data_IF_268839074552
#
_entry.id   IF_268839074552
#
_cell.length_a   1.000
_cell.length_b   1.000
_cell.length_c   1.000
_cell.angle_alpha   90.00
_cell.angle_beta   90.00
_cell.angle_gamma   90.00
#
_symmetry.space_group_name_H-M   'P 1'
#
loop_
_entity.id
_entity.type
_entity.pdbx_description
1 polymer ?
#
# COMPACT_ATOMS: atom_id res chain seq x y z
N UNK A 1 5.13 12.32 -19.27
CA UNK A 1 6.82 11.99 -18.92
C UNK A 1 7.75 12.82 -17.93
N UNK A 2 6.90 14.22 -17.76
CA UNK A 2 7.49 15.51 -16.98
C UNK A 2 6.69 14.74 -15.71
N UNK A 3 5.33 14.34 -15.10
CA UNK A 3 4.90 14.25 -13.62
C UNK A 3 5.63 12.82 -12.97
N UNK A 4 5.87 12.24 -13.97
CA UNK A 4 7.06 10.87 -13.71
C UNK A 4 8.39 11.08 -12.44
N UNK A 5 9.03 12.35 -13.81
CA UNK A 5 10.22 12.53 -13.27
C UNK A 5 10.13 13.88 -11.87
N UNK A 6 9.00 14.30 -11.76
CA UNK A 6 8.47 15.60 -10.59
C UNK A 6 8.58 14.36 -9.66
N UNK A 7 7.88 13.76 -9.82
CA UNK A 7 7.43 12.18 -8.38
C UNK A 7 8.47 11.71 -8.36
N UNK A 8 9.39 11.07 -8.63
CA UNK A 8 10.68 10.51 -8.48
C UNK A 8 11.76 11.10 -7.88
N UNK A 9 11.66 13.08 -8.33
CA UNK A 9 12.48 13.59 -7.24
C UNK A 9 12.19 13.75 -6.27
N UNK A 10 10.92 13.94 -5.88
CA UNK A 10 10.15 13.99 -4.46
C UNK A 10 10.02 13.02 -3.35
N UNK A 11 9.98 11.65 -3.98
CA UNK A 11 10.63 10.18 -3.68
C UNK A 11 11.83 10.51 -3.09
N UNK A 12 12.78 11.19 -4.03
CA UNK A 12 14.39 11.06 -3.83
C UNK A 12 14.39 11.83 -2.55
N UNK A 13 13.69 12.80 -2.28
CA UNK A 13 14.09 13.98 -1.53
C UNK A 13 13.64 13.60 -0.09
N UNK A 14 12.20 12.98 -0.28
CA UNK A 14 11.84 12.61 1.14
C UNK A 14 12.40 11.20 1.59
N UNK A 15 13.20 10.14 0.70
CA UNK A 15 14.39 9.46 1.48
C UNK A 15 15.48 9.94 1.61
N UNK A 16 16.03 11.01 1.17
CA UNK A 16 17.33 11.45 1.71
C UNK A 16 16.99 12.58 2.94
N UNK A 17 15.72 13.14 3.09
CA UNK A 17 15.26 14.03 4.54
C UNK A 17 14.94 12.50 5.08
N UNK A 18 14.89 11.47 5.11
CA UNK A 18 14.62 10.46 6.06
C UNK A 18 15.51 9.82 6.31
N UNK A 19 16.90 10.20 5.81
CA UNK A 19 18.27 9.11 6.03
C UNK A 19 18.91 10.18 6.85
N UNK A 20 18.70 11.83 6.54
CA UNK A 20 18.97 12.49 7.81
C UNK A 20 18.38 12.94 9.14
N UNK A 21 16.92 11.94 9.08
CA UNK A 21 17.07 12.04 10.67
C UNK A 21 17.20 10.98 11.17
N UNK A 22 17.18 9.56 10.74
CA UNK A 22 18.29 8.52 10.94
C UNK A 22 19.35 8.99 11.97
N UNK A 23 20.71 9.51 11.09
CA UNK A 23 21.54 9.76 11.56
C UNK A 23 21.45 11.07 12.79
N UNK A 24 20.48 11.45 12.89
CA UNK A 24 20.24 12.34 14.38
C UNK A 24 19.33 11.55 15.17
N UNK A 25 18.86 10.74 15.41
CA UNK A 25 18.21 10.08 16.04
C UNK A 25 18.92 8.90 16.81
N UNK A 26 19.88 8.10 16.16
CA UNK A 26 21.14 7.62 16.99
C UNK A 26 21.90 7.78 18.14
N UNK A 27 22.17 9.45 18.09
CA UNK A 27 23.18 10.10 18.74
C UNK A 27 21.70 10.94 20.21
N UNK A 28 20.87 11.10 20.18
CA UNK A 28 20.16 11.88 21.28
C UNK A 28 19.75 10.95 22.74
N UNK A 29 19.72 11.31 23.55
CA UNK A 29 19.74 10.84 25.15
C UNK A 29 18.39 11.25 25.78
N UNK A 30 18.21 9.81 26.58
CA UNK A 30 16.52 9.33 26.52
C UNK A 30 16.22 10.79 27.81
N UNK A 31 16.25 11.80 27.77
CA UNK A 31 15.56 12.64 28.45
C UNK A 31 14.55 14.00 27.52
N UNK A 32 13.97 13.94 26.75
CA UNK A 32 13.83 14.77 25.75
C UNK A 32 13.62 15.99 25.94
N UNK A 33 14.80 16.71 25.60
CA UNK A 33 14.90 18.56 25.22
C UNK A 33 13.72 18.42 24.22
N UNK A 34 13.63 19.97 24.59
CA UNK A 34 12.79 21.35 23.07
C UNK A 34 13.68 20.26 22.04
N UNK A 35 13.13 19.92 21.00
CA UNK A 35 13.56 19.51 19.30
C UNK A 35 14.29 20.51 18.74
N UNK A 36 15.85 20.33 18.70
CA UNK A 36 16.39 21.27 17.88
C UNK A 36 15.51 22.17 16.59
N UNK A 37 16.11 23.09 16.59
CA UNK A 37 15.03 24.10 15.23
C UNK A 37 15.30 23.02 13.78
N UNK A 38 16.29 22.82 13.73
CA UNK A 38 16.16 21.90 12.64
C UNK A 38 16.09 20.43 12.45
N UNK A 39 15.89 20.15 13.67
CA UNK A 39 14.94 18.85 13.57
C UNK A 39 13.18 19.07 13.06
N UNK A 40 13.20 20.41 13.83
CA UNK A 40 11.25 20.81 13.70
C UNK A 40 11.24 21.35 11.95
N UNK A 41 12.42 21.86 11.71
CA UNK A 41 12.08 22.22 10.04
C UNK A 41 12.41 21.34 9.32
N UNK A 42 12.87 19.82 9.58
CA UNK A 42 12.91 18.66 8.96
C UNK A 42 11.56 18.01 8.82
N UNK A 43 11.22 17.23 10.47
CA UNK A 43 9.69 17.25 10.51
C UNK A 43 8.52 17.75 9.25
N UNK A 44 8.66 19.29 9.74
CA UNK A 44 7.42 19.89 9.14
C UNK A 44 7.76 20.18 7.55
N UNK A 45 9.20 20.01 6.82
CA UNK A 45 9.57 19.34 5.53
C UNK A 45 8.90 18.17 5.28
N UNK A 46 8.96 17.26 5.96
CA UNK A 46 8.26 15.33 5.50
C UNK A 46 6.82 15.67 5.83
N UNK A 47 6.47 16.29 6.54
CA UNK A 47 4.74 16.47 6.53
C UNK A 47 4.22 17.58 5.46
N UNK A 48 5.18 18.33 5.13
CA UNK A 48 4.58 18.84 3.97
C UNK A 48 4.65 17.99 2.35
N UNK A 49 6.22 17.18 2.21
CA UNK A 49 6.51 16.55 1.26
C UNK A 49 5.29 15.22 1.51
N UNK A 50 4.77 14.58 2.42
CA UNK A 50 4.16 13.66 2.40
C UNK A 50 2.52 14.00 2.42
N UNK A 51 1.80 15.39 2.22
CA UNK A 51 0.83 15.77 2.40
C UNK A 51 0.65 16.07 0.52
N UNK A 52 1.86 16.42 0.11
CA UNK A 52 2.06 16.84 -1.40
C UNK A 52 1.71 15.04 -2.45
N UNK A 53 2.34 13.97 -1.79
CA UNK A 53 2.43 12.61 -2.29
C UNK A 53 1.02 12.05 -2.40
N UNK A 54 0.79 12.22 -1.11
CA UNK A 54 -0.34 11.27 -0.80
C UNK A 54 -1.73 12.23 -0.81
N UNK A 55 -2.09 12.73 -1.84
CA UNK A 55 -3.63 13.91 -1.78
C UNK A 55 -4.78 12.97 -1.32
N UNK A 56 -5.84 13.32 -0.82
CA UNK A 56 -7.06 13.01 -0.58
C UNK A 56 -7.22 11.07 -0.08
N UNK A 57 -7.17 10.27 -0.33
CA UNK A 57 -7.37 8.93 0.15
C UNK A 57 -6.31 8.43 0.22
N UNK A 58 -5.31 9.14 -0.43
CA UNK A 58 -4.14 7.96 0.01
C UNK A 58 -3.79 8.67 1.35
N UNK A 59 -3.80 10.08 1.41
CA UNK A 59 -3.16 10.72 2.89
C UNK A 59 -4.23 10.76 4.19
N UNK A 60 -5.12 10.62 3.75
CA UNK A 60 -6.07 11.19 5.24
C UNK A 60 -6.58 9.97 6.26
N UNK A 61 -6.13 10.46 7.29
CA UNK A 61 -6.59 9.15 8.41
C UNK A 61 -8.10 8.62 8.13
N UNK A 62 -8.38 7.40 8.76
CA UNK A 62 -9.15 6.80 8.02
C UNK A 62 -9.66 6.59 10.07
N UNK A 63 -10.46 7.38 10.72
CA UNK A 63 -10.45 6.83 11.77
C UNK A 63 -12.29 6.69 11.93
N UNK A 64 -13.29 7.57 11.18
CA UNK A 64 -14.12 7.64 11.46
C UNK A 64 -15.69 7.84 10.23
N UNK A 65 -14.93 8.54 9.40
CA UNK A 65 -15.96 9.14 8.43
C UNK A 65 -15.43 9.09 7.33
N UNK A 66 -15.93 8.64 6.05
CA UNK A 66 -15.15 8.28 4.74
C UNK A 66 -16.26 9.24 3.84
N UNK A 67 -17.16 9.48 3.97
CA UNK A 67 -18.37 9.83 3.11
C UNK A 67 -18.37 11.35 2.64
N UNK A 68 -16.85 11.99 2.93
CA UNK A 68 -17.08 13.61 2.24
C UNK A 68 -16.31 13.26 1.20
N UNK A 69 -14.83 12.49 0.64
CA UNK A 69 -14.25 12.14 -0.50
C UNK A 69 -15.13 11.42 -1.67
N UNK A 70 -15.07 12.17 -2.78
CA UNK A 70 -15.44 11.20 -3.96
C UNK A 70 -14.33 10.39 -4.47
N UNK A 71 -14.82 8.78 -4.79
CA UNK A 71 -13.83 7.95 -4.84
C UNK A 71 -13.52 8.10 -6.35
N UNK A 72 -12.27 7.70 -6.97
CA UNK A 72 -12.11 7.60 -8.34
C UNK A 72 -11.74 8.87 -9.53
N UNK A 73 -10.49 9.60 -8.60
CA UNK A 73 -9.88 10.75 -9.30
C UNK A 73 -8.84 10.79 -9.44
N UNK A 74 -7.82 9.41 -9.49
CA UNK A 74 -6.57 9.38 -9.98
C UNK A 74 -6.17 9.34 -11.21
N UNK A 75 -5.52 9.38 -12.31
CA UNK A 75 -5.55 9.38 -13.16
C UNK A 75 -4.73 8.03 -13.30
N UNK A 76 -6.07 6.68 -14.25
CA UNK A 76 -5.26 5.17 -14.40
C UNK A 76 -3.89 5.26 -14.66
N UNK A 77 -3.03 6.29 -14.98
CA UNK A 77 -1.46 6.51 -15.28
C UNK A 77 -0.27 6.34 -14.61
N UNK A 78 -1.05 7.39 -13.51
CA UNK A 78 -0.02 7.96 -12.34
C UNK A 78 0.48 7.05 -11.24
N UNK A 79 1.80 7.39 -10.98
CA UNK A 79 2.22 6.66 -10.12
C UNK A 79 1.58 7.09 -8.34
N UNK A 80 1.12 6.01 -7.67
CA UNK A 80 0.74 6.28 -6.40
C UNK A 80 1.92 6.24 -5.27
N UNK A 81 1.89 6.94 -4.17
CA UNK A 81 2.52 6.70 -3.02
C UNK A 81 1.12 6.83 -2.27
N UNK A 82 1.32 5.87 -0.78
CA UNK A 82 -0.02 5.58 0.03
C UNK A 82 0.45 6.01 1.71
N UNK A 83 -0.04 6.00 2.37
CA UNK A 83 0.20 6.77 3.75
C UNK A 83 0.05 5.05 4.52
N UNK A 84 0.49 4.40 5.24
CA UNK A 84 0.70 3.22 6.08
C UNK A 84 0.35 3.62 7.83
N UNK A 85 0.78 5.02 7.65
CA UNK A 85 0.84 5.18 9.32
C UNK A 85 1.36 6.64 10.04
N UNK A 86 1.83 6.45 10.94
CA UNK A 86 2.48 8.22 11.26
C UNK A 86 3.82 8.03 11.92
N UNK A 87 4.80 8.58 11.55
CA UNK A 87 5.99 8.53 12.81
C UNK A 87 5.86 10.34 13.65
N UNK A 88 5.71 9.61 14.68
CA UNK A 88 5.46 10.42 16.35
C UNK A 88 6.91 10.95 16.71
N UNK A 89 7.25 12.36 16.91
CA UNK A 89 8.80 13.10 17.10
C UNK A 89 8.62 13.15 18.53
N UNK A 90 7.51 13.34 19.10
CA UNK A 90 7.05 14.09 20.49
C UNK A 90 6.30 15.62 20.63
N UNK A 91 5.69 15.27 21.22
CA UNK A 91 4.63 16.81 21.08
C UNK A 91 3.83 16.78 19.77
N UNK A 92 4.09 18.47 19.21
CA UNK A 92 2.55 18.40 18.28
C UNK A 92 3.62 17.65 16.59
N UNK A 93 4.68 17.59 17.08
CA UNK A 93 5.82 16.98 15.57
C UNK A 93 5.53 15.40 15.33
N UNK A 94 4.76 15.22 14.01
CA UNK A 94 4.48 14.16 13.27
C UNK A 94 4.20 14.36 12.35
N UNK A 95 4.34 13.21 11.08
CA UNK A 95 4.62 13.17 9.92
C UNK A 95 4.09 11.72 9.16
N UNK A 96 3.46 11.68 8.26
CA UNK A 96 2.86 10.68 7.53
C UNK A 96 4.08 9.54 7.13
N UNK A 97 4.06 8.19 7.51
CA UNK A 97 4.84 7.27 6.83
C UNK A 97 4.21 7.07 5.30
N UNK A 98 4.96 7.23 4.58
CA UNK A 98 4.56 6.87 2.96
C UNK A 98 4.91 5.64 2.02
N UNK A 99 4.78 5.06 1.86
CA UNK A 99 5.25 3.78 0.59
C UNK A 99 4.68 3.89 -0.82
N UNK A 100 6.04 3.61 -1.26
CA UNK A 100 5.83 4.08 -2.92
C UNK A 100 5.16 2.86 -3.77
N UNK A 101 3.62 2.63 -3.96
CA UNK A 101 3.76 1.12 -4.36
C UNK A 101 3.28 1.46 -5.71
N UNK A 102 1.70 1.96 -6.19
CA UNK A 102 1.50 1.28 -7.43
C UNK A 102 2.43 2.71 -8.64
N UNK A 103 2.32 1.79 -9.97
CA UNK A 103 3.63 2.30 -11.12
C UNK A 103 5.34 2.48 -10.06
N UNK A 104 5.37 1.96 -9.17
CA UNK A 104 7.18 2.32 -8.76
C UNK A 104 7.49 1.16 -7.67
N UNK A 105 6.33 0.04 -7.33
CA UNK A 105 7.28 -0.67 -6.64
C UNK A 105 6.22 -1.87 -5.76
N UNK A 106 7.00 -2.11 -4.37
CA UNK A 106 5.87 -3.20 -3.71
C UNK A 106 5.93 -3.06 -2.27
N UNK A 107 5.47 -3.53 -1.77
CA UNK A 107 5.80 -3.44 -0.30
C UNK A 107 5.63 -4.87 0.10
N UNK A 108 6.52 -4.69 1.08
CA UNK A 108 6.95 -6.43 1.96
C UNK A 108 6.80 -6.25 3.28
N UNK A 109 6.29 -6.69 3.88
CA UNK A 109 6.26 -7.16 5.84
C UNK A 109 6.77 -8.23 6.13
N UNK A 110 7.77 -8.47 7.00
CA UNK A 110 8.20 -9.30 7.67
C UNK A 110 7.76 -10.83 8.87
N UNK A 111 6.29 -9.57 9.10
CA UNK A 111 5.36 -10.12 9.74
C UNK A 111 3.98 -10.80 8.92
N UNK A 112 3.07 -11.63 9.43
CA UNK A 112 1.79 -12.32 9.03
C UNK A 112 0.79 -11.32 9.26
N UNK A 113 -0.45 -11.28 8.71
CA UNK A 113 -1.47 -11.06 9.02
C UNK A 113 -2.34 -11.21 10.76
N UNK A 114 -1.40 -12.30 11.45
CA UNK A 114 -2.38 -12.68 12.46
C UNK A 114 -1.36 -11.75 13.27
N UNK A 115 -0.95 -10.36 12.98
CA UNK A 115 -0.26 -9.43 13.64
C UNK A 115 -1.38 -8.42 13.29
N UNK A 116 -2.40 -8.02 14.29
CA UNK A 116 -2.71 -7.06 13.95
C UNK A 116 -2.52 -5.63 13.09
N UNK A 117 -1.46 -5.36 13.98
CA UNK A 117 -0.40 -3.85 13.08
C UNK A 117 -0.44 -4.26 11.13
N UNK A 118 -0.42 -5.97 11.33
CA UNK A 118 0.14 -5.98 9.76
C UNK A 118 -1.82 -6.09 8.85
N UNK A 119 -2.29 -6.59 9.87
CA UNK A 119 -3.89 -6.05 9.62
C UNK A 119 -4.20 -4.52 9.09
N UNK A 120 -3.97 -3.93 9.78
CA UNK A 120 -4.44 -2.52 9.57
C UNK A 120 -3.04 -2.10 8.70
N UNK A 121 -1.70 -2.31 8.30
CA UNK A 121 -1.04 -1.66 6.93
C UNK A 121 -2.04 -2.26 5.82
N UNK A 122 -2.36 -3.34 6.03
CA UNK A 122 -2.88 -4.49 4.57
C UNK A 122 -4.10 -3.40 3.98
N UNK A 123 -5.15 -3.42 5.23
CA UNK A 123 -5.98 -2.51 5.13
C UNK A 123 -6.47 -1.25 4.85
N UNK A 124 -5.35 -0.39 5.55
CA UNK A 124 -5.11 1.02 5.20
C UNK A 124 -4.77 0.85 3.70
N UNK A 125 -3.60 0.45 3.43
CA UNK A 125 -3.36 0.66 2.16
C UNK A 125 -4.21 -0.18 0.76
N UNK A 126 -5.24 -0.74 1.10
CA UNK A 126 -5.96 -1.36 0.07
C UNK A 126 -7.32 -0.77 -0.17
N UNK A 127 -7.75 -0.16 1.15
CA UNK A 127 -9.00 1.40 1.23
C UNK A 127 -8.23 2.16 0.69
N UNK A 128 -7.24 2.70 0.48
CA UNK A 128 -6.42 4.41 -0.07
C UNK A 128 -6.56 3.80 -1.57
N UNK A 129 -5.81 3.06 -2.04
CA UNK A 129 -5.17 2.65 -2.82
C UNK A 129 -6.72 2.62 -3.92
N UNK A 130 -7.45 1.59 -3.87
CA UNK A 130 -9.20 1.27 -4.33
C UNK A 130 -9.88 2.89 -4.12
N UNK A 131 -9.86 3.19 -2.70
CA UNK A 131 -10.98 4.88 -2.92
C UNK A 131 -10.27 5.87 -4.21
N UNK A 132 -8.80 5.67 -4.27
CA UNK A 132 -8.20 6.98 -5.26
C UNK A 132 -7.94 6.11 -6.61
N UNK A 133 -8.28 5.32 -6.85
CA UNK A 133 -7.83 4.55 -8.29
C UNK A 133 -9.09 4.13 -8.90
N UNK A 134 -10.15 3.72 -7.71
CA UNK A 134 -11.38 2.81 -8.54
C UNK A 134 -10.89 1.91 -9.16
N UNK A 135 -11.86 0.31 -9.28
CA UNK A 135 -11.89 -0.95 -9.46
C UNK A 135 -11.42 -1.16 -10.98
N UNK A 136 -11.93 -0.20 -11.89
CA UNK A 136 -11.84 -0.16 -13.10
C UNK A 136 -10.39 0.25 -13.46
N UNK A 137 -9.53 0.67 -13.16
CA UNK A 137 -8.30 1.31 -13.05
C UNK A 137 -7.01 0.45 -12.36
N UNK A 138 -7.48 0.01 -10.58
CA UNK A 138 -6.76 -1.44 -10.32
C UNK A 138 -7.66 -2.40 -9.64
N UNK A 139 -7.06 -3.37 -9.93
CA UNK A 139 -8.25 -4.77 -9.89
C UNK A 139 -7.02 -5.28 -8.32
N UNK A 140 -7.95 -5.69 -7.32
CA UNK A 140 -7.10 -6.08 -6.13
C UNK A 140 -7.21 -7.74 -6.40
N UNK A 141 -6.21 -9.04 -6.39
CA UNK A 141 -6.10 -9.92 -5.93
C UNK A 141 -5.81 -9.95 -4.67
N UNK A 142 -6.80 -10.92 -3.82
CA UNK A 142 -6.55 -11.06 -2.35
C UNK A 142 -6.58 -12.46 -1.92
N UNK A 143 -5.57 -12.69 -0.83
CA UNK A 143 -5.00 -14.38 -0.95
C UNK A 143 -5.10 -14.49 0.16
N UNK A 144 -5.64 -15.09 1.36
CA UNK A 144 -4.86 -15.14 3.19
C UNK A 144 -4.93 -16.63 3.35
N UNK A 145 -3.83 -17.35 2.85
CA UNK A 145 -3.36 -18.81 2.98
C UNK A 145 -3.30 -19.08 4.33
N UNK A 146 -3.99 -18.14 5.14
CA UNK A 146 -4.32 -18.61 7.06
C UNK A 146 -5.94 -19.30 6.68
N UNK A 147 -6.62 -19.15 6.09
CA UNK A 147 -8.38 -19.50 6.06
C UNK A 147 -8.95 -19.03 6.80
N UNK A 148 -8.49 -17.74 7.51
CA UNK A 148 -9.13 -16.95 8.21
C UNK A 148 -10.42 -16.01 7.71
N UNK A 149 -11.03 -15.10 8.32
CA UNK A 149 -12.25 -14.28 7.90
C UNK A 149 -11.32 -12.52 8.25
N UNK A 150 -10.27 -12.51 8.51
CA UNK A 150 -9.23 -10.95 8.29
C UNK A 150 -9.85 -10.16 7.35
N UNK A 151 -10.22 -10.85 5.96
CA UNK A 151 -10.65 -10.19 5.31
C UNK A 151 -11.63 -10.11 4.68
N UNK A 152 -12.71 -10.50 5.57
CA UNK A 152 -14.00 -10.40 5.32
C UNK A 152 -14.61 -8.97 5.06
N UNK A 153 -14.32 -7.65 5.51
CA UNK A 153 -14.67 -6.37 5.04
C UNK A 153 -14.24 -6.00 3.56
N UNK A 154 -13.50 -6.93 2.94
CA UNK A 154 -13.19 -6.84 1.54
C UNK A 154 -14.38 -7.60 0.53
N UNK A 155 -14.98 -9.04 1.00
CA UNK A 155 -16.24 -9.48 0.21
C UNK A 155 -17.30 -8.84 -0.39
N UNK A 156 -18.20 -7.61 -0.24
CA UNK A 156 -18.29 -6.61 -1.38
C UNK A 156 -17.93 -6.45 -2.65
N UNK A 157 -16.13 -6.56 -2.96
CA UNK A 157 -16.07 -6.33 -3.98
C UNK A 157 -15.57 -7.72 -4.83
N UNK A 158 -16.09 -8.71 -3.88
CA UNK A 158 -16.44 -10.18 -4.82
C UNK A 158 -17.90 -9.68 -5.14
N UNK A 159 -18.32 -9.87 -3.98
CA UNK A 159 -19.66 -10.35 -4.80
C UNK A 159 -20.68 -9.30 -5.82
N UNK A 160 -19.63 -7.64 -6.13
CA UNK A 160 -20.06 -7.11 -6.90
C UNK A 160 -18.89 -7.93 -8.95
N UNK A 161 -18.45 -8.87 -8.28
CA UNK A 161 -17.52 -9.51 -9.69
C UNK A 161 -16.04 -7.93 -9.64
N UNK A 162 -15.80 -7.60 -8.61
CA UNK A 162 -14.83 -6.31 -9.32
C UNK A 162 -13.34 -7.33 -8.94
N UNK A 163 -13.23 -8.61 -8.03
CA UNK A 163 -12.08 -9.33 -8.01
C UNK A 163 -12.15 -10.80 -8.27
N UNK A 164 -11.59 -11.68 -8.18
CA UNK A 164 -11.76 -13.45 -7.91
C UNK A 164 -11.91 -13.10 -6.71
N UNK A 165 -12.83 -14.30 -6.06
CA UNK A 165 -12.88 -14.71 -4.73
C UNK A 165 -11.44 -15.28 -3.95
N UNK A 166 -11.48 -14.80 -2.46
CA UNK A 166 -10.58 -14.65 -1.94
C UNK A 166 -9.78 -16.00 -1.55
N UNK A 167 -8.46 -16.20 -2.29
CA UNK A 167 -8.31 -17.52 -1.97
C UNK A 167 -7.43 -17.78 -0.65
N UNK A 168 -8.83 -18.46 -0.15
CA UNK A 168 -8.01 -19.24 1.49
C UNK A 168 -7.19 -20.24 2.12
N UNK A 169 -6.46 -20.20 0.74
CA UNK A 169 -5.68 -21.85 1.18
C UNK A 169 -4.36 -21.75 0.23
N UNK A 170 -3.56 -22.81 0.28
CA UNK A 170 -2.46 -22.82 -0.54
C UNK A 170 -2.60 -23.07 -1.97
N UNK A 171 -4.03 -23.62 -2.17
CA UNK A 171 -4.28 -23.95 -3.56
C UNK A 171 -5.16 -22.30 -4.16
N UNK A 172 -5.90 -21.41 -3.50
CA UNK A 172 -5.85 -20.28 -3.67
C UNK A 172 -4.68 -18.96 -3.84
N UNK A 173 -3.53 -19.92 -3.09
CA UNK A 173 -2.45 -18.96 -3.06
C UNK A 173 -1.51 -19.12 -4.85
N UNK A 174 -1.68 -20.88 -5.16
CA UNK A 174 -1.22 -20.80 -6.15
C UNK A 174 -1.81 -20.41 -7.33
N UNK A 175 -3.58 -20.31 -7.40
CA UNK A 175 -4.35 -19.65 -8.16
C UNK A 175 -4.03 -18.36 -8.54
N UNK A 176 -4.18 -17.84 -7.63
CA UNK A 176 -3.53 -15.99 -7.93
C UNK A 176 -2.26 -15.55 -8.28
N UNK A 177 -0.98 -16.10 -7.88
CA UNK A 177 0.55 -16.19 -8.53
C UNK A 177 0.43 -16.79 -10.38
N UNK A 178 -0.44 -17.72 -10.54
CA UNK A 178 -0.89 -18.14 -11.77
C UNK A 178 -1.57 -17.23 -12.61
N UNK A 179 -2.43 -16.35 -12.24
CA UNK A 179 -3.22 -14.83 -12.81
C UNK A 179 -2.13 -14.27 -12.57
N UNK A 180 -1.73 -13.68 -11.65
CA UNK A 180 -0.69 -12.95 -12.07
C UNK A 180 0.41 -12.95 -12.97
N UNK A 181 0.75 -14.39 -12.91
CA UNK A 181 1.76 -14.45 -13.88
C UNK A 181 1.54 -14.58 -15.43
N UNK A 182 0.09 -14.71 -15.55
CA UNK A 182 -0.89 -14.30 -16.70
C UNK A 182 -0.63 -12.60 -16.98
N UNK A 183 -1.20 -12.11 -16.62
CA UNK A 183 -0.96 -10.85 -16.48
C UNK A 183 0.28 -9.69 -16.57
N UNK A 184 1.39 -10.90 -16.02
CA UNK A 184 2.69 -10.33 -16.79
C UNK A 184 3.14 -10.68 -18.12
N UNK A 185 2.86 -11.59 -18.54
CA UNK A 185 2.52 -12.57 -19.78
C UNK A 185 1.74 -11.88 -20.76
N UNK A 186 0.88 -11.44 -20.35
CA UNK A 186 -0.19 -10.57 -21.02
C UNK A 186 0.57 -9.11 -21.64
N UNK A 187 0.64 -8.76 -20.71
CA UNK A 187 2.05 -7.15 -20.72
C UNK A 187 2.43 -7.14 -21.69
N UNK A 188 4.08 -8.14 -21.44
CA UNK A 188 4.69 -8.26 -22.27
C UNK A 188 4.76 -8.87 -23.46
N UNK A 189 3.24 -9.07 -23.99
CA UNK A 189 2.87 -9.04 -25.61
C UNK A 189 2.54 -7.84 -25.90
N UNK A 190 1.92 -6.56 -25.16
CA UNK A 190 1.45 -5.65 -25.66
C UNK A 190 2.72 -4.72 -26.18
N UNK A 191 2.72 -3.85 -27.01
CA UNK A 191 3.84 -2.85 -27.40
C UNK A 191 3.40 -1.21 -26.37
N UNK A 192 2.49 -1.21 -25.44
CA UNK A 192 2.36 -0.26 -24.64
C UNK A 192 2.12 -1.25 -23.71
N UNK A 193 2.63 -1.07 -22.75
CA UNK A 193 1.13 -1.88 -21.23
C UNK A 193 0.62 -0.72 -20.73
N UNK A 194 1.09 0.24 -20.80
CA UNK A 194 0.37 1.89 -20.27
C UNK A 194 -0.74 1.76 -20.32
N UNK A 195 -1.38 1.22 -21.52
CA UNK A 195 -3.32 1.08 -21.10
C UNK A 195 -3.98 -0.16 -20.76
N UNK A 196 -3.02 -1.12 -19.46
CA UNK A 196 -3.59 -2.36 -18.86
C UNK A 196 -3.99 -1.70 -17.39
N UNK A 197 -5.27 -2.27 -17.16
CA UNK A 197 -5.71 -1.90 -15.41
C UNK A 197 -4.45 -2.07 -14.53
N UNK A 198 -4.34 -1.53 -13.36
CA UNK A 198 -3.11 -2.53 -12.36
C UNK A 198 -3.50 -3.47 -11.77
N UNK A 199 -2.70 -4.28 -12.07
CA UNK A 199 -3.07 -5.65 -10.85
C UNK A 199 -2.33 -5.66 -9.23
N UNK A 200 -3.26 -5.31 -8.08
CA UNK A 200 -2.59 -5.58 -7.07
C UNK A 200 -2.17 -6.82 -6.26
N UNK A 201 -1.63 -7.74 -6.45
CA UNK A 201 -2.11 -9.01 -5.27
C UNK A 201 -1.29 -8.29 -4.23
N UNK A 202 -2.22 -8.98 -3.20
CA UNK A 202 -1.68 -9.15 -1.81
C UNK A 202 -2.32 -10.49 -1.23
N UNK A 203 -1.17 -10.65 -0.77
CA UNK A 203 -0.85 -12.20 0.12
C UNK A 203 -0.46 -12.02 1.60
N UNK A 204 -1.44 -12.42 2.36
CA UNK A 204 -1.36 -11.93 3.72
C UNK A 204 0.02 -12.97 4.88
N UNK A 205 0.29 -13.92 3.90
CA UNK A 205 1.57 -15.06 4.89
C UNK A 205 2.13 -15.51 3.53
N UNK A 206 3.36 -15.92 3.10
CA UNK A 206 3.77 -16.49 2.09
C UNK A 206 4.29 -17.88 2.72
N UNK A 207 3.96 -18.77 2.42
CA UNK A 207 4.71 -20.15 2.61
C UNK A 207 5.82 -20.01 2.05
N UNK A 208 6.69 -20.94 2.50
CA UNK A 208 8.33 -20.94 2.02
C UNK A 208 8.23 -21.16 0.92
N UNK A 209 7.67 -22.20 0.56
CA UNK A 209 7.28 -23.08 -1.16
C UNK A 209 7.22 -21.87 -2.10
N UNK A 210 6.63 -20.89 -1.59
CA UNK A 210 6.18 -19.99 -2.85
C UNK A 210 7.16 -18.42 -2.80
N UNK A 211 8.11 -18.51 -2.01
CA UNK A 211 8.88 -17.36 -2.01
C UNK A 211 9.75 -16.84 -3.11
N UNK A 212 10.37 -17.71 -3.40
CA UNK A 212 10.86 -18.09 -5.07
C UNK A 212 10.55 -17.33 -6.41
N UNK A 213 9.19 -17.84 -6.24
CA UNK A 213 7.91 -17.50 -7.09
C UNK A 213 7.71 -16.08 -6.60
N UNK A 214 6.87 -15.60 -5.85
CA UNK A 214 6.83 -13.90 -5.53
C UNK A 214 8.40 -13.36 -5.89
N UNK A 215 9.42 -13.55 -5.57
CA UNK A 215 10.76 -12.75 -5.71
C UNK A 215 10.80 -12.91 -7.43
N UNK A 216 10.50 -13.82 -8.05
CA UNK A 216 10.54 -13.89 -9.07
C UNK A 216 9.85 -12.88 -10.20
N UNK A 217 8.54 -13.08 -9.38
CA UNK A 217 7.16 -12.09 -10.08
C UNK A 217 7.37 -10.73 -10.15
N UNK A 218 8.14 -10.29 -8.44
CA UNK A 218 8.38 -9.00 -8.44
C UNK A 218 9.41 -8.31 -8.99
N UNK A 219 10.69 -8.94 -9.64
CA UNK A 219 11.52 -8.82 -10.49
C UNK A 219 10.72 -8.57 -11.71
N UNK A 220 9.51 -8.54 -12.58
CA UNK A 220 8.90 -8.17 -13.84
C UNK A 220 7.87 -7.21 -13.90
N UNK A 221 7.65 -7.32 -12.34
CA UNK A 221 5.78 -6.46 -11.88
C UNK A 221 5.68 -5.64 -12.33
N UNK A 222 6.64 -4.51 -11.78
CA UNK A 222 6.51 -3.44 -12.09
C UNK A 222 6.35 -2.57 -13.38
N UNK A 223 6.57 -3.09 -14.17
CA UNK A 223 6.80 -3.00 -15.83
C UNK A 223 5.17 -3.22 -16.49
N UNK A 224 4.84 -4.65 -15.81
CA UNK A 224 3.45 -5.06 -16.39
C UNK A 224 2.42 -4.85 -15.43
N UNK A 225 2.51 -3.47 -14.82
CA UNK A 225 1.62 -2.94 -14.22
C UNK A 225 0.81 -3.93 -13.00
N UNK A 226 2.00 -4.64 -12.29
CA UNK A 226 1.51 -5.80 -11.67
C UNK A 226 2.28 -5.14 -10.47
N UNK A 227 1.44 -4.44 -9.21
CA UNK A 227 2.31 -4.16 -7.33
C UNK A 227 1.85 -5.49 -6.86
N UNK A 228 2.70 -5.50 -5.51
CA UNK A 228 2.64 -6.73 -4.75
C UNK A 228 2.66 -6.04 -3.06
N UNK A 229 1.91 -6.44 -2.26
CA UNK A 229 1.88 -5.95 -0.85
C UNK A 229 1.98 -7.55 -0.23
N UNK A 230 3.10 -7.93 0.35
CA UNK A 230 3.23 -9.09 0.80
C UNK A 230 3.50 -9.28 2.24
N UNK A 231 2.59 -10.07 2.85
CA UNK A 231 2.97 -9.95 4.12
C UNK A 231 3.60 -11.41 4.70
N UNK A 232 3.81 -11.81 6.38
CA UNK A 232 4.70 -13.09 6.34
C UNK A 232 6.12 -13.14 5.48
N UNK A 233 6.87 -12.30 4.82
CA UNK A 233 8.30 -12.53 3.89
C UNK A 233 9.48 -12.45 4.51
N UNK A 234 10.08 -14.50 4.13
CA UNK A 234 11.45 -14.38 5.22
C UNK A 234 12.40 -13.90 3.87
N UNK A 235 12.42 -14.19 2.69
CA UNK A 235 12.42 -14.27 1.60
C UNK A 235 14.14 -13.15 0.99
N UNK A 236 14.31 -12.33 2.10
CA UNK A 236 15.17 -11.30 2.01
C UNK A 236 15.05 -10.00 1.53
N UNK A 237 15.86 -9.28 0.50
CA UNK A 237 15.62 -8.12 0.19
C UNK A 237 14.99 -8.03 -1.56
N UNK A 238 13.88 -7.84 -1.58
CA UNK A 238 13.35 -7.54 -3.00
C UNK A 238 13.73 -6.17 -3.88
N UNK A 239 13.73 -6.47 -5.47
CA UNK A 239 14.02 -4.94 -6.11
C UNK A 239 12.66 -4.28 -5.97
N UNK A 240 12.91 -2.91 -6.16
CA UNK A 240 12.09 -1.88 -6.25
C UNK A 240 10.77 -2.31 -4.84
N UNK A 241 10.97 -3.20 -3.67
CA UNK A 241 10.10 -3.19 -2.73
C UNK A 241 10.50 -2.39 -1.67
N UNK A 242 9.84 -1.86 -0.90
CA UNK A 242 9.64 -1.49 0.46
C UNK A 242 8.95 -2.22 1.48
N UNK A 243 10.32 -2.64 2.39
CA UNK A 243 10.15 -3.19 3.48
C UNK A 243 9.99 -2.74 5.07
N UNK A 244 8.55 -3.21 5.38
CA UNK A 244 8.41 -3.32 6.80
C UNK A 244 8.44 -4.21 7.56
N UNK A 245 9.48 -3.69 8.55
CA UNK A 245 9.38 -4.75 9.84
C UNK A 245 8.44 -4.76 11.27
N UNK A 246 8.41 -5.62 11.94
CA UNK A 246 7.45 -5.51 12.83
C UNK A 246 7.83 -6.62 13.95
N UNK A 247 8.83 -5.58 15.09
CA UNK A 247 8.69 -6.37 16.05
C UNK A 247 7.73 -5.86 17.29
N UNK A 248 8.33 -5.24 18.39
CA UNK A 248 8.05 -4.57 19.09
C UNK A 248 7.77 -3.30 18.62
N UNK A 249 8.09 -2.99 17.66
CA UNK A 249 7.42 -1.83 16.98
C UNK A 249 7.32 -1.89 15.57
N UNK A 250 6.60 -1.12 14.53
CA UNK A 250 6.60 -1.18 12.92
C UNK A 250 7.51 0.25 13.14
N UNK A 251 8.36 -0.55 11.86
CA UNK A 251 9.82 0.27 11.40
C UNK A 251 9.90 -0.31 9.39
N UNK A 252 9.34 1.19 8.59
CA UNK A 252 9.50 1.35 7.68
C UNK A 252 10.76 1.50 7.31
N UNK A 253 11.44 0.57 6.48
CA UNK A 253 12.62 0.67 5.88
C UNK A 253 13.51 2.28 5.54
N UNK A 254 13.98 2.42 5.83
CA UNK A 254 15.33 3.89 5.47
C UNK A 254 14.19 4.91 6.70
N UNK A 255 12.66 5.05 7.23
CA UNK A 255 12.56 5.68 8.15
C UNK A 255 13.11 4.98 9.82
N UNK A 256 13.72 5.81 10.54
CA UNK A 256 14.28 5.46 11.76
C UNK A 256 13.61 5.53 13.00
N UNK A 257 12.14 6.35 13.06
CA UNK A 257 11.48 6.55 13.73
C UNK A 257 10.57 4.61 13.57
N UNK A 258 9.76 5.05 14.98
CA UNK A 258 8.65 3.57 14.97
C UNK A 258 7.23 4.67 14.15
N UNK A 259 6.66 3.61 13.24
CA UNK A 259 5.82 3.96 12.63
C UNK A 259 4.10 3.46 13.92
N UNK A 260 3.60 4.38 13.92
CA UNK A 260 1.96 4.30 14.42
C UNK A 260 1.59 3.84 13.08
N UNK A 261 1.02 2.66 13.29
CA UNK A 261 0.23 2.39 12.00
C UNK A 261 -1.63 2.82 12.07
N UNK A 262 -2.03 3.02 11.04
CA UNK A 262 -3.30 3.58 11.34
C UNK A 262 -4.03 1.92 11.81
N UNK A 263 -5.18 2.72 12.62
CA UNK A 263 -6.21 1.99 13.07
C UNK A 263 -7.48 1.78 12.34
N UNK A 264 -7.66 1.14 11.39
CA UNK A 264 -8.68 1.25 10.58
C UNK A 264 -9.84 0.17 10.53
N UNK A 265 -10.91 0.61 11.09
CA UNK A 265 -12.45 -0.22 11.67
C UNK A 265 -12.93 -1.06 10.45
N UNK A 266 -13.51 -2.31 10.56
CA UNK A 266 -13.84 -2.95 9.70
C UNK A 266 -14.92 -2.11 9.20
N UNK A 267 -16.12 -0.76 9.68
CA UNK A 267 -17.04 -0.45 9.02
C UNK A 267 -16.31 0.39 8.25
N UNK A 268 -15.26 1.05 8.33
CA UNK A 268 -14.87 2.01 7.03
C UNK A 268 -14.39 1.52 5.70
N UNK A 269 -13.22 0.37 5.93
CA UNK A 269 -13.28 -1.10 4.62
C UNK A 269 -14.50 -1.31 4.15
N UNK A 270 -15.72 -1.90 4.77
CA UNK A 270 -16.94 -2.16 4.27
C UNK A 270 -17.47 -1.01 3.84
N UNK A 271 -17.66 0.30 4.02
CA UNK A 271 -18.35 1.74 3.48
C UNK A 271 -17.98 1.53 2.24
N UNK A 272 -16.23 1.43 1.94
CA UNK A 272 -15.55 2.11 0.89
C UNK A 272 -15.98 0.98 0.15
N UNK A 273 -15.68 -0.29 0.45
CA UNK A 273 -15.62 -1.67 -0.56
C UNK A 273 -17.78 -1.40 -1.49
N UNK A 274 -18.76 -1.11 -0.03
CA UNK A 274 -20.00 -1.36 -0.38
C UNK A 274 -19.81 -0.11 -1.86
N UNK A 275 -19.44 1.38 -1.54
CA UNK A 275 -19.23 2.24 -2.11
C UNK A 275 -18.97 2.03 -3.57
N UNK A 276 -17.69 1.12 -3.54
CA UNK A 276 -17.21 0.50 -5.40
C UNK A 276 -17.96 -0.35 -5.52
N UNK A 277 -18.56 -1.26 -4.96
CA UNK A 277 -19.39 -2.10 -5.46
C UNK A 277 -20.63 -1.30 -6.25
N UNK A 278 -21.24 -0.32 -5.77
CA UNK A 278 -22.66 0.65 -6.08
C UNK A 278 -22.12 1.07 -7.35
N UNK A 279 -21.16 1.59 -7.40
CA UNK A 279 -20.75 2.50 -8.77
C UNK A 279 -20.65 1.50 -9.96
N UNK A 280 -20.87 0.39 -9.44
CA UNK A 280 -20.03 -0.73 -10.62
C UNK A 280 -21.75 -1.03 -11.24
N UNK A 281 -22.90 -1.36 -10.00
CA UNK A 281 -24.05 -1.68 -10.81
C UNK A 281 -24.51 -0.28 -11.59
N UNK A 282 -24.13 0.82 -11.47
CA UNK A 282 -24.82 1.89 -12.30
C UNK A 282 -24.47 1.71 -13.72
N UNK A 283 -23.23 1.17 -13.69
CA UNK A 283 -22.56 0.91 -15.32
C UNK A 283 -23.19 -1.02 -15.68
N UNK A 284 -23.77 -1.30 -15.32
CA UNK A 284 -24.48 -2.57 -15.61
C UNK A 284 -26.29 -2.40 -15.63
N UNK A 285 -26.60 -1.62 -15.05
CA UNK A 285 -28.52 -1.32 -14.79
C UNK A 285 -28.77 -0.62 -15.78
N UNK A 286 -29.88 -1.26 -16.57
CA UNK A 286 -30.81 -0.04 -17.55
C UNK A 286 -30.72 1.07 -17.29
N UNK A 287 -30.44 2.27 -18.42
CA UNK A 287 -30.92 3.79 -18.71
C UNK A 287 -32.16 3.77 -17.84
N UNK A 288 -32.95 4.39 -16.87
CA UNK A 288 -33.88 4.93 -16.93
C UNK A 288 -34.91 5.32 -18.00
#
# INVERSE_FOLDING_TARGET
MPVRRDFNRSVAEYRAALGLAEAAGGLAPAVAPELPVRQRQLITRLAQAAAVITPGWLGRPLTDSTDDLPLGRSDGTQPLAVRIGVCNVGGDYAFAAVVNLLGTGHLFIDADITDDRVLSVIRSTLVRLLAARGTDSCRPLLVDPTGGDRLAPFTPLVEAGLTSPIGGDEAGLDQALGEAESHVKQAAARPDPSDMPELLLVITRVPRQFEERVNRLAARAVSARLHLVVAGWSGGAVRQATHVSVDEQVRLAGVALPVAVDDVPDEVVSAVCNRLAAEQNWLIGEEP
#
